data_IF_401453368532
#
_entry.id   IF_401453368532
#
_cell.length_a   1.000
_cell.length_b   1.000
_cell.length_c   1.000
_cell.angle_alpha   90.00
_cell.angle_beta   90.00
_cell.angle_gamma   90.00
#
_symmetry.space_group_name_H-M   'P 1'
#
loop_
_entity.id
_entity.type
_entity.pdbx_description
1 polymer ?
#
# COMPACT_ATOMS: atom_id res chain seq x y z
N UNK A 1 58.68 22.33 34.58
CA UNK A 1 57.66 22.99 33.60
C UNK A 1 58.00 21.59 32.74
N UNK A 2 59.02 20.30 32.87
CA UNK A 2 58.86 19.28 31.93
C UNK A 2 57.74 18.30 32.04
N UNK A 3 57.15 18.23 33.10
CA UNK A 3 55.60 17.32 33.62
C UNK A 3 54.67 17.45 33.29
N UNK A 4 54.67 19.31 33.08
CA UNK A 4 53.07 20.12 32.53
C UNK A 4 52.93 19.85 31.11
N UNK A 5 54.21 19.76 30.53
CA UNK A 5 54.26 19.51 28.78
C UNK A 5 53.84 18.17 28.55
N UNK A 6 54.38 17.17 29.08
CA UNK A 6 53.96 15.72 29.42
C UNK A 6 52.25 15.58 29.07
N UNK A 7 51.79 16.25 30.54
CA UNK A 7 50.29 15.79 30.92
C UNK A 7 49.43 16.58 29.61
N UNK A 8 49.78 17.43 29.34
CA UNK A 8 49.22 18.24 28.12
C UNK A 8 49.31 17.79 26.69
N UNK A 9 50.63 16.88 26.50
CA UNK A 9 50.41 16.06 25.10
C UNK A 9 49.84 15.06 24.98
N UNK A 10 49.64 14.31 26.58
CA UNK A 10 48.52 12.83 26.95
C UNK A 10 47.14 13.20 26.37
N UNK A 11 46.96 14.37 27.15
CA UNK A 11 45.71 15.02 26.18
C UNK A 11 44.96 15.37 25.36
N UNK A 12 46.06 15.60 24.26
CA UNK A 12 46.56 16.18 23.09
C UNK A 12 45.76 14.71 22.66
N UNK A 13 46.44 13.68 22.72
CA UNK A 13 46.34 12.43 21.99
C UNK A 13 44.92 11.86 22.21
N UNK A 14 44.31 11.48 23.45
CA UNK A 14 42.88 11.20 23.72
C UNK A 14 42.21 11.79 23.43
N UNK A 15 42.03 13.84 22.71
CA UNK A 15 41.15 14.02 22.44
C UNK A 15 41.05 13.91 20.74
N UNK A 16 42.43 13.13 19.86
CA UNK A 16 43.11 13.34 18.49
C UNK A 16 42.27 11.99 18.21
N UNK A 17 42.02 11.10 18.85
CA UNK A 17 41.75 9.75 18.98
C UNK A 17 39.85 10.28 19.16
N UNK A 18 39.17 10.66 20.04
CA UNK A 18 37.86 10.79 20.19
C UNK A 18 37.78 11.67 18.46
N UNK A 19 38.11 12.56 18.39
CA UNK A 19 37.93 13.58 16.95
C UNK A 19 37.55 12.33 16.12
N UNK A 20 38.81 11.48 15.14
CA UNK A 20 39.29 10.21 14.32
C UNK A 20 37.60 9.92 14.90
N UNK A 21 37.60 8.98 15.66
CA UNK A 21 36.37 8.34 16.18
C UNK A 21 34.86 8.82 15.73
N UNK A 22 34.78 10.15 16.13
CA UNK A 22 33.90 11.01 15.84
C UNK A 22 33.64 11.55 14.10
N UNK A 23 34.93 11.66 13.78
CA UNK A 23 34.60 11.72 11.99
C UNK A 23 34.34 10.41 11.80
N UNK A 24 34.84 9.36 11.60
CA UNK A 24 34.27 8.20 11.80
C UNK A 24 32.63 7.62 11.77
N UNK A 25 32.05 7.85 12.18
CA UNK A 25 31.15 7.13 13.08
C UNK A 25 30.21 8.41 12.92
N UNK A 26 30.38 9.51 13.08
CA UNK A 26 29.44 10.62 12.82
C UNK A 26 28.67 10.46 11.16
N UNK A 27 27.42 10.96 11.66
CA UNK A 27 26.12 10.62 10.26
C UNK A 27 26.63 12.46 9.97
N UNK A 28 27.08 13.34 8.54
CA UNK A 28 27.15 13.93 8.14
C UNK A 28 26.23 14.82 7.74
N UNK A 29 26.16 15.89 7.69
CA UNK A 29 25.21 17.07 7.36
C UNK A 29 24.06 16.45 6.29
N UNK A 30 24.91 16.28 5.30
CA UNK A 30 24.36 16.00 3.84
C UNK A 30 23.84 14.51 3.89
N UNK A 31 24.64 13.62 4.66
CA UNK A 31 23.54 12.52 4.77
C UNK A 31 21.92 12.22 6.20
N UNK A 32 22.01 13.29 6.44
CA UNK A 32 21.20 13.69 7.43
C UNK A 32 20.15 14.18 6.87
N UNK A 33 20.34 15.43 5.96
CA UNK A 33 19.41 16.11 4.95
C UNK A 33 18.96 15.25 3.76
N UNK A 34 19.83 14.74 3.23
CA UNK A 34 19.44 12.86 2.37
C UNK A 34 17.81 12.64 2.95
N UNK A 35 18.40 11.95 4.50
CA UNK A 35 17.66 11.23 5.19
C UNK A 35 16.22 11.53 5.61
N UNK A 36 16.26 13.44 5.61
CA UNK A 36 15.29 13.88 6.43
C UNK A 36 14.04 14.20 5.17
N UNK A 37 14.74 14.35 3.47
CA UNK A 37 13.81 14.93 2.64
C UNK A 37 13.09 13.35 1.70
N UNK A 38 14.11 12.21 1.90
CA UNK A 38 13.27 10.97 1.59
C UNK A 38 12.16 10.62 3.01
N UNK A 39 12.55 10.71 4.39
CA UNK A 39 11.61 10.81 5.10
C UNK A 39 10.20 11.79 4.65
N UNK A 40 10.67 12.66 4.63
CA UNK A 40 9.19 13.86 3.93
C UNK A 40 8.55 13.50 2.85
N UNK A 41 9.59 12.70 1.97
CA UNK A 41 8.58 11.84 0.77
C UNK A 41 7.62 11.06 1.28
N UNK A 42 8.13 10.53 2.01
CA UNK A 42 7.43 8.94 2.54
C UNK A 42 6.21 9.14 3.27
N UNK A 43 6.36 10.77 4.04
CA UNK A 43 5.52 11.45 4.53
C UNK A 43 4.17 12.13 3.95
N UNK A 44 4.63 12.65 3.09
CA UNK A 44 4.21 13.50 2.01
C UNK A 44 3.21 12.08 0.75
N UNK A 45 4.03 11.05 1.00
CA UNK A 45 3.19 9.81 -0.16
C UNK A 45 2.57 8.67 0.50
N UNK A 46 3.19 8.54 1.70
CA UNK A 46 1.80 7.59 2.77
C UNK A 46 0.59 7.70 2.88
N UNK A 47 -0.45 6.56 2.42
CA UNK A 47 -1.30 6.34 2.39
C UNK A 47 -1.96 5.93 3.76
N UNK A 48 -2.69 6.16 4.22
CA UNK A 48 -3.17 5.60 5.98
C UNK A 48 -4.07 4.08 5.15
N UNK A 49 -3.98 3.10 6.28
CA UNK A 49 -4.83 2.26 6.12
C UNK A 49 -5.86 2.38 5.98
N UNK A 50 -6.73 3.52 7.14
CA UNK A 50 -8.11 4.14 6.85
C UNK A 50 -8.64 4.71 5.74
N UNK A 51 -7.59 5.29 4.81
CA UNK A 51 -7.50 5.76 3.38
C UNK A 51 -8.07 4.87 2.59
N UNK A 52 -7.17 3.48 2.46
CA UNK A 52 -7.52 2.52 1.75
C UNK A 52 -8.26 1.25 2.23
N UNK A 53 -9.00 1.33 3.20
CA UNK A 53 -9.78 0.45 3.57
C UNK A 53 -11.24 1.25 3.24
N UNK A 54 -11.24 2.46 3.56
CA UNK A 54 -12.42 3.34 2.75
C UNK A 54 -12.64 3.39 1.19
N UNK A 55 -11.16 3.36 0.47
CA UNK A 55 -11.86 3.53 -0.81
C UNK A 55 -11.98 1.92 -1.22
N UNK A 56 -11.62 1.17 -0.72
CA UNK A 56 -11.93 -0.51 -0.85
C UNK A 56 -13.35 -1.16 -0.39
N UNK A 57 -13.70 -0.17 0.22
CA UNK A 57 -15.06 -0.52 0.60
C UNK A 57 -16.50 0.55 -0.02
N UNK A 58 -16.15 1.58 -0.84
CA UNK A 58 -16.50 2.28 -1.80
C UNK A 58 -16.50 1.55 -3.04
N UNK A 59 -15.25 0.87 -3.12
CA UNK A 59 -14.90 0.17 -4.62
C UNK A 59 -15.88 -1.42 -4.51
N UNK A 60 -16.21 -2.02 -3.47
CA UNK A 60 -16.14 -2.88 -3.02
C UNK A 60 -18.23 -3.09 -3.28
N UNK A 61 -18.69 -1.59 -2.82
CA UNK A 61 -20.11 -1.27 -3.07
C UNK A 61 -20.71 -1.00 -4.35
N UNK A 62 -19.52 -0.57 -5.65
CA UNK A 62 -20.10 0.00 -6.55
C UNK A 62 -19.84 -1.36 -7.58
N UNK A 63 -19.05 -2.30 -7.01
CA UNK A 63 -18.95 -3.60 -8.12
C UNK A 63 -20.02 -4.27 -7.32
N UNK A 64 -20.74 -4.40 -6.48
CA UNK A 64 -22.16 -4.78 -5.70
C UNK A 64 -23.25 -4.42 -6.96
N UNK A 65 -23.05 -3.15 -6.50
CA UNK A 65 -24.19 -2.51 -7.74
C UNK A 65 -24.06 -2.89 -8.77
N UNK A 66 -22.91 -2.42 -9.50
CA UNK A 66 -22.85 -3.11 -11.19
C UNK A 66 -23.55 -4.30 -11.05
N UNK A 67 -22.92 -5.32 -10.71
CA UNK A 67 -22.81 -6.97 -10.59
C UNK A 67 -24.83 -6.87 -10.76
N UNK A 68 -25.68 -6.72 -9.21
CA UNK A 68 -26.97 -6.43 -9.56
C UNK A 68 -27.41 -5.96 -10.48
N UNK A 69 -26.90 -4.39 -11.20
CA UNK A 69 -27.56 -4.02 -12.75
C UNK A 69 -27.46 -5.15 -13.84
N UNK A 70 -26.50 -5.87 -13.93
CA UNK A 70 -26.47 -6.56 -15.16
C UNK A 70 -26.90 -7.92 -14.71
N UNK A 71 -26.88 -8.43 -13.27
CA UNK A 71 -27.86 -9.57 -12.91
C UNK A 71 -29.62 -9.42 -13.51
N UNK A 72 -29.64 -8.01 -13.09
CA UNK A 72 -31.14 -7.57 -13.93
C UNK A 72 -31.29 -7.61 -14.97
N UNK A 73 -30.25 -6.96 -16.22
CA UNK A 73 -30.39 -7.18 -17.49
C UNK A 73 -30.71 -8.55 -17.88
N UNK A 74 -29.95 -9.45 -17.14
CA UNK A 74 -29.51 -10.66 -18.32
C UNK A 74 -30.76 -11.59 -17.77
N UNK A 75 -31.55 -10.81 -16.26
CA UNK A 75 -33.06 -11.88 -16.25
C UNK A 75 -33.62 -10.93 -16.94
N UNK A 76 -34.26 -9.71 -17.32
CA UNK A 76 -34.39 -9.49 -18.66
C UNK A 76 -34.07 -10.22 -19.60
N UNK A 77 -33.40 -10.28 -20.20
CA UNK A 77 -33.01 -10.71 -21.47
C UNK A 77 -33.31 -12.24 -21.71
N UNK A 78 -33.04 -13.02 -20.59
CA UNK A 78 -33.16 -13.97 -20.51
C UNK A 78 -35.35 -14.64 -20.54
N UNK A 79 -35.95 -13.94 -20.08
CA UNK A 79 -37.49 -13.55 -20.13
C UNK A 79 -37.86 -13.82 -21.87
N UNK A 80 -37.14 -12.18 -22.40
CA UNK A 80 -37.33 -11.98 -23.73
C UNK A 80 -36.99 -13.11 -24.63
N UNK A 81 -35.78 -13.77 -24.23
CA UNK A 81 -35.18 -14.47 -25.51
C UNK A 81 -36.46 -15.90 -24.96
N UNK A 82 -36.75 -15.87 -24.08
CA UNK A 82 -38.19 -17.35 -23.48
C UNK A 82 -39.54 -16.91 -24.25
N UNK A 83 -39.75 -15.64 -24.21
CA UNK A 83 -40.89 -15.17 -24.98
C UNK A 83 -41.07 -15.75 -26.09
N UNK A 84 -39.62 -14.90 -26.83
CA UNK A 84 -39.12 -15.34 -28.12
C UNK A 84 -38.70 -16.70 -28.80
N UNK A 85 -39.46 -17.80 -27.63
CA UNK A 85 -39.17 -19.40 -28.09
C UNK A 85 -37.57 -19.45 -28.59
N UNK A 86 -36.80 -18.82 -28.24
CA UNK A 86 -35.18 -18.89 -28.42
C UNK A 86 -34.26 -19.54 -27.51
N UNK A 87 -34.95 -19.56 -25.81
CA UNK A 87 -34.61 -20.20 -25.27
C UNK A 87 -35.60 -21.15 -25.02
N UNK A 88 -35.81 -22.54 -24.91
CA UNK A 88 -36.66 -23.22 -24.04
C UNK A 88 -36.23 -23.18 -22.45
N UNK A 89 -37.35 -23.95 -21.16
CA UNK A 89 -37.88 -23.45 -19.74
C UNK A 89 -36.46 -23.93 -19.26
N UNK A 90 -36.00 -25.10 -19.86
CA UNK A 90 -34.77 -25.59 -18.72
C UNK A 90 -33.26 -24.61 -19.00
N UNK A 91 -33.48 -24.26 -20.34
CA UNK A 91 -31.96 -23.10 -20.68
C UNK A 91 -32.03 -22.49 -20.11
N UNK A 92 -33.32 -21.47 -19.87
CA UNK A 92 -33.73 -20.33 -19.13
C UNK A 92 -33.43 -20.42 -17.63
N UNK A 93 -33.93 -21.95 -16.71
CA UNK A 93 -33.82 -21.88 -15.37
C UNK A 93 -31.92 -22.43 -15.21
N UNK A 94 -31.01 -22.54 -16.24
CA UNK A 94 -30.14 -23.29 -15.87
C UNK A 94 -28.87 -21.50 -16.17
N UNK A 95 -29.74 -20.90 -17.12
CA UNK A 95 -29.05 -19.39 -16.81
C UNK A 95 -29.31 -19.11 -15.70
N UNK A 96 -30.67 -18.89 -14.90
CA UNK A 96 -30.56 -18.18 -14.00
C UNK A 96 -30.55 -18.47 -12.63
N UNK A 97 -29.46 -19.74 -12.86
CA UNK A 97 -29.49 -20.44 -11.31
C UNK A 97 -27.80 -20.08 -11.71
N UNK A 98 -26.69 -19.69 -12.30
CA UNK A 98 -25.50 -19.67 -12.31
C UNK A 98 -25.60 -18.71 -11.39
N UNK A 99 -24.81 -18.30 -10.47
CA UNK A 99 -24.24 -17.84 -9.60
C UNK A 99 -23.40 -16.55 -10.20
N UNK A 100 -23.64 -15.41 -9.43
CA UNK A 100 -23.47 -13.69 -10.18
C UNK A 100 -21.90 -13.71 -9.28
N UNK A 101 -21.18 -14.52 -8.88
CA UNK A 101 -19.79 -14.08 -8.06
C UNK A 101 -19.30 -15.35 -8.23
N UNK A 102 -18.22 -15.55 -9.25
CA UNK A 102 -17.35 -16.77 -8.60
C UNK A 102 -16.63 -17.21 -7.45
N UNK A 103 -17.18 -18.10 -6.68
CA UNK A 103 -16.87 -18.57 -5.53
C UNK A 103 -15.24 -18.78 -5.56
N UNK A 104 -15.00 -17.76 -4.46
CA UNK A 104 -13.44 -17.77 -4.69
C UNK A 104 -12.51 -18.83 -3.44
N UNK A 105 -11.55 -19.40 -4.95
CA UNK A 105 -10.82 -20.24 -5.08
C UNK A 105 -9.79 -20.06 -4.05
N UNK A 106 -9.89 -20.44 -2.31
CA UNK A 106 -9.09 -20.21 -1.36
C UNK A 106 -8.02 -21.36 -1.54
#
# INVERSE_FOLDING_TARGET
MKKIKAKKQDKTEEILEIVNSIKDNAVTREEFNGLAGEVGKIKAEMVTKDYLDGKLADLRGDLVVLTRKEDSKVKELVKILESKKVLNKNEAKKILAMETFPVLAL
#
